data_IF_309465563572
#
_entry.id   IF_309465563572
#
_cell.length_a   1.000
_cell.length_b   1.000
_cell.length_c   1.000
_cell.angle_alpha   90.00
_cell.angle_beta   90.00
_cell.angle_gamma   90.00
#
_symmetry.space_group_name_H-M   'P 1'
#
loop_
_entity.id
_entity.type
_entity.pdbx_description
1 polymer ?
#
# COMPACT_ATOMS: atom_id res chain seq x y z
N UNK A 1 19.99 -15.98 29.27
CA UNK A 1 19.33 -16.13 28.00
C UNK A 1 18.07 -16.60 27.46
N UNK A 2 16.91 -15.92 27.91
CA UNK A 2 15.76 -16.92 27.29
C UNK A 2 15.74 -16.55 26.49
N UNK A 3 15.14 -18.09 25.84
CA UNK A 3 14.80 -18.03 24.54
C UNK A 3 13.50 -18.14 24.72
N UNK A 4 13.06 -16.87 23.24
CA UNK A 4 11.24 -16.75 23.04
C UNK A 4 10.70 -17.60 22.33
N UNK A 5 10.02 -18.84 22.55
CA UNK A 5 9.29 -19.72 22.08
C UNK A 5 8.41 -19.07 20.75
N UNK A 6 8.70 -19.12 19.72
CA UNK A 6 7.83 -18.59 18.32
C UNK A 6 6.24 -18.92 18.23
N UNK A 7 5.49 -17.96 18.64
CA UNK A 7 3.90 -18.32 19.02
C UNK A 7 3.65 -18.67 17.03
N UNK A 8 2.95 -20.01 16.81
CA UNK A 8 2.68 -20.08 15.46
C UNK A 8 1.59 -19.25 14.99
N UNK A 9 1.82 -18.46 14.44
CA UNK A 9 -0.03 -17.46 14.04
C UNK A 9 -1.14 -18.77 13.73
N UNK A 10 -2.17 -17.75 14.70
CA UNK A 10 -3.47 -18.87 14.64
C UNK A 10 -4.64 -19.42 13.36
N UNK A 11 -4.27 -20.54 13.01
CA UNK A 11 -5.15 -21.21 11.85
C UNK A 11 -6.38 -20.62 11.84
N UNK A 12 -6.16 -19.43 10.62
CA UNK A 12 -8.23 -18.91 10.66
C UNK A 12 -8.84 -20.79 10.30
N UNK A 13 -9.87 -20.72 10.78
CA UNK A 13 -10.30 -21.76 10.53
C UNK A 13 -11.60 -21.10 9.60
N UNK A 14 -11.66 -21.27 8.58
CA UNK A 14 -13.07 -21.10 7.93
C UNK A 14 -13.88 -21.95 8.06
N UNK A 15 -15.04 -21.72 8.62
CA UNK A 15 -16.57 -22.30 8.82
C UNK A 15 -17.60 -22.05 7.67
N UNK A 16 -17.42 -22.33 7.31
CA UNK A 16 -18.51 -22.46 6.01
C UNK A 16 -19.85 -22.80 7.15
N UNK A 17 -20.67 -21.37 6.77
CA UNK A 17 -21.88 -21.71 7.54
C UNK A 17 -22.91 -22.38 6.97
N UNK A 18 -23.92 -23.39 7.30
CA UNK A 18 -25.06 -24.00 6.90
C UNK A 18 -24.92 -25.30 7.29
N UNK A 19 -26.10 -26.36 6.96
CA UNK A 19 -26.23 -27.69 6.93
C UNK A 19 -24.85 -28.75 6.35
N UNK A 20 -24.63 -29.23 6.63
CA UNK A 20 -23.00 -30.67 6.36
C UNK A 20 -23.59 -30.66 5.09
N UNK A 21 -24.33 -31.09 4.86
CA UNK A 21 -24.39 -31.33 3.60
C UNK A 21 -24.52 -30.14 2.40
N UNK A 22 -24.71 -29.16 2.65
CA UNK A 22 -24.42 -27.88 1.54
C UNK A 22 -22.66 -27.21 1.95
N UNK A 23 -21.72 -27.44 2.72
CA UNK A 23 -20.46 -27.67 2.98
C UNK A 23 -19.66 -28.74 2.45
N UNK A 24 -20.37 -29.90 2.17
CA UNK A 24 -19.74 -31.11 1.48
C UNK A 24 -20.16 -30.66 -0.30
N UNK A 25 -21.10 -30.26 -0.53
CA UNK A 25 -21.23 -29.44 -1.99
C UNK A 25 -20.25 -28.31 -2.59
N UNK A 26 -19.90 -27.32 -1.63
CA UNK A 26 -19.08 -26.35 -1.44
C UNK A 26 -17.62 -26.71 -2.11
N UNK A 27 -17.26 -28.01 -1.03
CA UNK A 27 -16.11 -28.28 -0.99
C UNK A 27 -15.97 -29.47 -2.30
N UNK A 28 -16.60 -30.38 -2.72
CA UNK A 28 -16.46 -30.80 -3.95
C UNK A 28 -16.56 -30.30 -5.03
N UNK A 29 -17.69 -28.79 -5.23
CA UNK A 29 -17.13 -27.86 -6.14
C UNK A 29 -15.85 -27.35 -6.26
N UNK A 30 -15.13 -26.86 -5.24
CA UNK A 30 -14.10 -26.25 -5.11
C UNK A 30 -12.74 -27.39 -5.33
N UNK A 31 -13.17 -28.63 -5.36
CA UNK A 31 -12.28 -29.77 -6.07
C UNK A 31 -12.41 -29.98 -7.15
N UNK A 32 -13.53 -29.76 -7.63
CA UNK A 32 -13.67 -29.87 -8.58
C UNK A 32 -13.18 -28.89 -10.07
N UNK A 33 -13.81 -27.41 -9.38
CA UNK A 33 -12.61 -26.45 -10.30
C UNK A 33 -11.01 -26.56 -10.08
N UNK A 34 -11.15 -27.22 -8.65
CA UNK A 34 -9.05 -27.56 -8.72
C UNK A 34 -8.79 -28.50 -9.89
N UNK A 35 -9.43 -29.50 -10.33
CA UNK A 35 -9.34 -30.69 -10.84
C UNK A 35 -9.56 -30.34 -12.19
N UNK A 36 -10.17 -29.25 -12.90
CA UNK A 36 -10.45 -28.38 -14.23
C UNK A 36 -9.08 -27.91 -14.61
N UNK A 37 -8.37 -27.28 -13.40
CA UNK A 37 -7.39 -25.86 -13.72
C UNK A 37 -6.25 -26.93 -13.78
N UNK A 38 -5.95 -28.07 -13.20
CA UNK A 38 -4.81 -28.80 -13.07
C UNK A 38 -4.90 -29.36 -14.18
N UNK A 39 -5.99 -30.04 -15.34
CA UNK A 39 -6.01 -30.55 -16.48
C UNK A 39 -6.03 -29.84 -17.11
N UNK A 40 -6.26 -28.43 -17.52
CA UNK A 40 -5.73 -27.27 -18.62
C UNK A 40 -4.49 -26.83 -18.09
N UNK A 41 -3.81 -26.95 -17.24
CA UNK A 41 -2.55 -26.42 -17.09
C UNK A 41 -1.42 -27.31 -17.33
N UNK A 42 -1.58 -28.71 -17.61
CA UNK A 42 -1.06 -29.92 -17.65
C UNK A 42 -0.95 -30.18 -18.89
N UNK A 43 -1.46 -30.02 -20.79
CA UNK A 43 -1.28 -30.64 -21.62
C UNK A 43 0.37 -29.78 -22.34
N UNK A 44 0.98 -29.62 -21.23
CA UNK A 44 2.38 -29.75 -21.80
C UNK A 44 3.06 -30.22 -21.23
N UNK A 45 3.47 -31.54 -21.54
CA UNK A 45 4.94 -32.56 -21.45
C UNK A 45 5.32 -33.11 -20.19
N UNK A 46 5.05 -34.75 -20.54
CA UNK A 46 5.84 -35.71 -19.42
C UNK A 46 6.94 -36.03 -19.21
N UNK A 47 7.08 -34.65 -18.03
CA UNK A 47 8.07 -35.17 -16.63
C UNK A 47 7.60 -35.26 -15.71
N UNK A 48 7.93 -36.36 -14.71
CA UNK A 48 7.77 -36.15 -12.95
C UNK A 48 8.35 -35.05 -12.32
N UNK A 49 7.44 -34.13 -12.96
CA UNK A 49 7.92 -32.99 -12.06
C UNK A 49 7.03 -32.55 -10.66
N UNK A 50 7.33 -32.95 -9.54
CA UNK A 50 7.48 -32.50 -8.17
C UNK A 50 6.11 -31.65 -8.24
N UNK A 51 5.03 -32.27 -7.24
CA UNK A 51 4.04 -31.12 -7.21
C UNK A 51 4.49 -30.16 -6.08
N UNK A 52 5.27 -29.40 -6.62
CA UNK A 52 5.19 -27.88 -5.96
C UNK A 52 3.97 -27.34 -5.53
N UNK A 53 3.58 -26.90 -4.07
CA UNK A 53 2.70 -26.41 -3.81
C UNK A 53 2.78 -25.04 -4.50
N UNK A 54 1.82 -25.05 -5.43
CA UNK A 54 0.56 -23.83 -5.82
C UNK A 54 0.52 -23.09 -4.89
N UNK A 55 1.73 -22.18 -4.68
CA UNK A 55 1.17 -20.91 -3.42
C UNK A 55 0.39 -20.14 -3.93
N UNK A 56 -1.37 -20.51 -4.13
CA UNK A 56 -2.03 -19.68 -4.36
C UNK A 56 -2.12 -18.03 -3.86
N UNK A 57 -1.02 -18.22 -2.87
CA UNK A 57 -0.88 -16.62 -2.43
C UNK A 57 -0.61 -15.27 -3.25
N UNK A 58 -1.53 -14.41 -3.47
CA UNK A 58 -1.61 -13.20 -3.90
C UNK A 58 -0.90 -12.66 -3.39
N UNK A 59 -0.49 -12.52 -2.09
CA UNK A 59 0.17 -11.81 -1.50
C UNK A 59 1.93 -11.79 -1.43
N UNK A 60 2.08 -10.76 -1.59
CA UNK A 60 3.83 -10.61 -1.27
C UNK A 60 4.16 -11.17 -0.19
N UNK A 61 5.18 -11.67 0.87
CA UNK A 61 5.16 -11.84 2.54
C UNK A 61 6.90 -10.98 2.46
N UNK A 62 6.65 -9.81 2.74
CA UNK A 62 7.55 -8.54 3.51
C UNK A 62 7.66 -9.12 4.92
N UNK A 63 9.06 -8.63 5.49
CA UNK A 63 9.16 -8.04 6.35
C UNK A 63 8.47 -7.08 7.15
N UNK A 64 8.26 -6.96 8.60
CA UNK A 64 7.20 -5.77 8.94
C UNK A 64 7.59 -4.36 8.90
N UNK A 65 8.78 -4.61 8.63
CA UNK A 65 9.90 -3.28 8.83
C UNK A 65 9.56 -2.42 7.36
N UNK A 66 8.79 -3.11 6.09
CA UNK A 66 8.65 -3.01 4.85
C UNK A 66 6.97 -2.58 4.83
N UNK A 67 6.50 -2.89 5.82
CA UNK A 67 4.98 -2.44 5.78
C UNK A 67 4.77 -1.01 6.76
N UNK A 68 5.03 -0.91 7.93
CA UNK A 68 5.40 -0.01 8.98
C UNK A 68 5.76 1.78 8.10
N UNK A 69 5.96 1.74 7.18
CA UNK A 69 6.32 3.11 6.60
C UNK A 69 4.79 3.82 6.38
N UNK A 70 5.19 5.32 6.50
CA UNK A 70 4.41 5.88 6.34
C UNK A 70 4.67 6.69 4.94
N UNK A 71 3.31 6.08 4.70
CA UNK A 71 2.40 6.35 2.91
C UNK A 71 1.45 7.82 2.80
N UNK A 72 2.04 8.64 1.83
CA UNK A 72 1.36 9.59 1.61
C UNK A 72 0.83 9.85 0.02
N UNK A 73 0.56 10.56 -0.74
CA UNK A 73 -0.06 10.79 -2.25
C UNK A 73 0.29 12.04 -2.26
N UNK A 74 1.19 12.15 -3.40
CA UNK A 74 1.85 13.53 -3.93
C UNK A 74 1.02 13.43 -5.33
N UNK A 75 0.69 14.54 -5.48
CA UNK A 75 0.59 15.34 -7.05
C UNK A 75 1.83 15.72 -7.25
N UNK A 76 2.06 15.55 -8.96
CA UNK A 76 3.21 15.97 -9.49
C UNK A 76 3.48 17.20 -9.37
N UNK A 77 2.77 17.94 -9.47
CA UNK A 77 2.43 18.97 -9.52
C UNK A 77 3.07 20.39 -8.22
N UNK A 78 2.77 19.15 -7.01
CA UNK A 78 3.21 19.40 -5.70
C UNK A 78 4.91 19.26 -5.44
N UNK A 79 5.22 17.87 -6.66
CA UNK A 79 6.54 17.55 -6.32
C UNK A 79 7.53 18.08 -7.24
N UNK A 80 7.00 18.33 -8.51
CA UNK A 80 7.75 19.69 -9.41
C UNK A 80 8.28 20.93 -8.28
N UNK A 81 7.38 21.82 -7.79
CA UNK A 81 7.46 22.79 -6.42
C UNK A 81 8.28 22.59 -5.67
N UNK A 82 8.53 21.23 -5.29
CA UNK A 82 9.46 21.06 -4.15
C UNK A 82 10.67 21.00 -4.56
N UNK A 83 10.85 20.20 -5.93
CA UNK A 83 12.35 20.45 -6.96
C UNK A 83 12.56 21.73 -7.12
N UNK A 84 11.99 22.53 -7.50
CA UNK A 84 12.09 24.32 -7.89
C UNK A 84 12.37 24.83 -6.82
N UNK A 85 11.42 24.72 -5.37
CA UNK A 85 12.24 25.08 -4.18
C UNK A 85 13.49 25.10 -3.66
N UNK A 86 14.25 23.60 -4.11
CA UNK A 86 14.91 23.19 -3.49
C UNK A 86 16.76 23.65 -4.07
N UNK A 87 16.00 23.60 -5.91
CA UNK A 87 17.08 24.23 -6.50
C UNK A 87 17.27 25.49 -6.41
N UNK A 88 15.92 26.78 -6.03
CA UNK A 88 16.43 28.00 -6.23
C UNK A 88 16.98 27.71 -4.89
N UNK A 89 16.79 27.45 -3.36
CA UNK A 89 17.45 27.72 -2.40
C UNK A 89 18.74 26.93 -2.42
N UNK A 90 19.52 26.54 -3.24
CA UNK A 90 20.70 25.86 -3.39
C UNK A 90 21.60 26.65 -4.07
N UNK A 91 20.58 28.01 -5.31
CA UNK A 91 21.83 29.00 -5.94
C UNK A 91 22.25 29.70 -5.14
N UNK A 92 21.66 30.00 -3.81
CA UNK A 92 22.12 31.37 -3.39
C UNK A 92 22.23 30.67 -1.63
N UNK A 93 21.98 29.08 -1.59
CA UNK A 93 22.59 29.21 0.42
C UNK A 93 23.34 27.10 -0.01
N UNK A 94 24.41 27.24 0.51
CA UNK A 94 25.08 26.07 0.85
C UNK A 94 24.47 25.08 1.67
N UNK A 95 23.79 25.10 2.55
CA UNK A 95 22.97 24.55 3.20
C UNK A 95 21.99 23.50 2.81
N UNK A 96 21.36 22.88 3.84
CA UNK A 96 20.33 21.39 3.21
C UNK A 96 18.68 21.65 4.51
N UNK A 97 18.36 21.09 3.23
CA UNK A 97 16.62 21.90 3.68
C UNK A 97 16.65 20.72 4.93
N UNK A 98 16.52 20.61 6.19
CA UNK A 98 16.01 19.12 7.33
C UNK A 98 14.65 18.99 7.19
N UNK A 99 14.06 18.06 7.37
CA UNK A 99 12.79 18.03 7.96
C UNK A 99 12.16 18.24 9.32
N UNK A 100 11.59 18.90 9.62
CA UNK A 100 11.23 19.97 11.10
C UNK A 100 10.14 19.48 12.23
N UNK A 101 8.94 19.40 11.06
CA UNK A 101 7.87 18.75 11.35
C UNK A 101 6.71 18.19 10.16
N UNK A 102 6.66 16.60 10.20
CA UNK A 102 5.49 16.50 9.52
C UNK A 102 4.12 16.83 9.99
N UNK A 103 3.18 16.70 9.27
CA UNK A 103 1.85 16.74 9.66
C UNK A 103 0.78 15.73 8.74
N UNK A 104 0.17 15.25 8.58
CA UNK A 104 -1.22 14.30 7.63
C UNK A 104 -1.87 15.04 8.48
N UNK A 105 -2.81 14.83 6.88
CA UNK A 105 -4.15 14.92 6.68
C UNK A 105 -4.91 14.30 5.54
N UNK A 106 -5.43 13.12 6.63
CA UNK A 106 -6.11 12.48 5.45
C UNK A 106 -4.67 11.63 4.71
N UNK A 107 -4.79 11.45 3.32
CA UNK A 107 -4.01 10.66 2.42
C UNK A 107 -3.24 11.96 1.87
N UNK A 108 -2.88 12.87 2.61
CA UNK A 108 -1.97 13.91 2.10
C UNK A 108 -0.80 14.71 3.52
N UNK A 109 -0.25 15.03 3.10
CA UNK A 109 1.35 15.21 3.86
C UNK A 109 1.45 16.53 4.10
N UNK A 110 1.70 17.10 5.17
CA UNK A 110 2.41 18.34 5.10
C UNK A 110 3.86 18.63 5.62
N UNK A 111 4.80 18.92 5.60
CA UNK A 111 5.91 18.93 5.84
C UNK A 111 6.87 20.29 6.13
N UNK A 112 7.39 20.52 6.94
CA UNK A 112 7.83 22.08 7.58
C UNK A 112 9.60 21.63 6.55
N UNK A 113 10.14 21.83 5.91
CA UNK A 113 11.89 21.96 6.08
C UNK A 113 12.16 23.03 6.10
N UNK A 114 13.53 23.04 6.80
CA UNK A 114 14.13 24.24 7.20
C UNK A 114 15.57 23.98 7.26
N UNK A 115 16.51 24.76 6.50
CA UNK A 115 18.17 24.79 6.14
C UNK A 115 19.00 24.99 7.34
N UNK A 116 19.82 23.75 7.30
CA UNK A 116 20.64 23.62 8.76
C UNK A 116 21.56 24.93 9.14
N UNK A 117 21.90 25.65 7.83
CA UNK A 117 22.69 26.87 7.78
C UNK A 117 21.67 27.98 8.65
N UNK A 118 20.95 28.19 8.11
CA UNK A 118 19.80 29.44 7.96
C UNK A 118 18.88 28.87 8.11
N UNK A 119 18.10 29.11 9.62
CA UNK A 119 16.99 29.20 10.24
C UNK A 119 15.91 29.78 9.82
N UNK A 120 15.84 31.20 9.21
CA UNK A 120 15.26 31.67 8.60
C UNK A 120 14.27 31.36 6.88
N UNK A 121 15.59 30.07 6.67
CA UNK A 121 15.43 29.36 5.38
C UNK A 121 14.37 28.38 5.66
N UNK A 122 12.67 28.47 5.68
CA UNK A 122 11.91 27.87 5.54
C UNK A 122 10.74 27.62 5.08
N UNK A 123 10.67 26.23 4.72
CA UNK A 123 9.52 26.18 3.50
C UNK A 123 8.82 25.02 3.74
N UNK A 124 7.18 25.72 3.81
CA UNK A 124 6.38 24.17 4.02
C UNK A 124 5.68 23.87 2.42
N UNK A 125 5.64 22.53 3.03
CA UNK A 125 5.41 21.75 1.41
C UNK A 125 4.04 21.28 1.96
N UNK A 126 3.19 20.78 1.03
CA UNK A 126 2.69 19.79 1.08
C UNK A 126 2.48 19.10 0.20
N UNK A 127 1.75 17.67 -0.09
CA UNK A 127 2.08 16.56 -1.20
C UNK A 127 0.63 16.63 -2.34
N UNK A 128 -0.15 17.73 -1.89
CA UNK A 128 -1.02 17.99 -2.23
C UNK A 128 -1.31 19.47 -2.97
N UNK A 129 -1.60 20.65 -3.86
CA UNK A 129 -2.64 21.53 -4.05
C UNK A 129 -3.69 21.06 -2.56
N UNK A 130 -4.33 22.34 -2.82
CA UNK A 130 -5.74 23.04 -2.63
C UNK A 130 -6.19 23.13 -3.52
N UNK A 131 -7.49 22.99 -3.41
CA UNK A 131 -8.94 23.02 -4.04
C UNK A 131 -9.58 24.84 -3.77
N UNK A 132 -10.61 25.24 -4.83
CA UNK A 132 -10.97 26.37 -4.57
C UNK A 132 -11.85 26.13 -2.91
N UNK A 133 -12.64 25.04 -2.58
CA UNK A 133 -13.13 25.04 -1.51
C UNK A 133 -12.53 24.96 -0.39
N UNK A 134 -10.67 24.97 -0.35
CA UNK A 134 -10.06 25.07 0.87
C UNK A 134 -9.50 23.14 1.09
N UNK A 135 -10.36 22.04 0.33
CA UNK A 135 -9.49 20.74 1.11
C UNK A 135 -8.75 20.41 -0.32
N UNK A 136 -7.76 19.57 0.11
CA UNK A 136 -6.63 18.63 -0.86
C UNK A 136 -7.52 18.01 -2.17
N UNK A 137 -6.82 18.75 -3.01
CA UNK A 137 -7.21 17.72 -4.27
C UNK A 137 -7.11 16.37 -4.01
N UNK A 138 -5.90 15.85 -4.03
CA UNK A 138 -5.32 14.05 -3.39
C UNK A 138 -6.51 13.51 -2.78
N UNK A 139 -7.31 13.98 -0.89
CA UNK A 139 -7.83 13.75 -1.02
C UNK A 139 -9.13 13.65 -1.63
N UNK A 140 -9.40 14.82 -2.11
CA UNK A 140 -11.25 14.79 -3.08
C UNK A 140 -11.42 13.70 -4.74
N UNK A 141 -9.81 13.19 -4.37
CA UNK A 141 -9.71 12.22 -5.93
C UNK A 141 -9.88 10.54 -5.20
N UNK A 142 -9.30 10.39 -4.20
CA UNK A 142 -9.07 9.12 -3.21
C UNK A 142 -11.18 9.27 -2.95
N UNK A 143 -11.34 10.14 -2.30
CA UNK A 143 -12.55 9.92 -2.08
C UNK A 143 -13.89 9.12 -2.94
N UNK A 144 -13.67 10.64 -3.85
CA UNK A 144 -14.63 10.19 -5.47
C UNK A 144 -14.39 8.43 -5.59
N UNK A 145 -12.68 8.52 -6.17
CA UNK A 145 -12.57 7.10 -6.57
C UNK A 145 -13.32 5.97 -5.63
N UNK A 146 -13.17 5.94 -4.26
CA UNK A 146 -14.46 5.35 -3.56
C UNK A 146 -15.56 5.07 -3.57
N UNK A 147 -16.50 6.88 -4.00
CA UNK A 147 -17.57 6.55 -3.71
C UNK A 147 -18.13 5.88 -5.28
N UNK A 148 -17.28 6.32 -6.64
CA UNK A 148 -17.45 5.63 -8.16
C UNK A 148 -17.74 4.18 -8.16
N UNK A 149 -16.56 3.97 -7.33
CA UNK A 149 -16.92 2.44 -6.94
C UNK A 149 -18.03 1.54 -6.48
N UNK A 150 -18.31 2.39 -5.58
CA UNK A 150 -19.46 1.96 -4.92
C UNK A 150 -20.86 1.51 -5.69
N UNK A 151 -20.95 2.07 -6.48
CA UNK A 151 -22.10 2.30 -7.59
C UNK A 151 -23.20 2.76 -6.47
N UNK A 152 -23.33 3.73 -6.02
CA UNK A 152 -24.68 4.01 -5.31
C UNK A 152 -24.53 5.25 -6.08
N UNK A 153 -25.77 5.25 -7.18
CA UNK A 153 -26.53 5.97 -8.03
C UNK A 153 -28.05 5.77 -7.59
#
# INVERSE_FOLDING_TARGET
>A
MMEKESKRPPCFKISVPGDDSKKKDVLDKLQHVRSIIVKETHSVDNSETKMENMNLNTYIQVEKKDVDQQLFVTAETSLQKLVSVSENHSSFCTGHFKLKKRTQKGHVAAIRFTCDKDKHHSVLWSSSPYLPNGEYMANSRIFHGYDCKQGIK
#
